data_IF_435911343474
#
_entry.id   IF_435911343474
#
_cell.length_a   1.000
_cell.length_b   1.000
_cell.length_c   1.000
_cell.angle_alpha   90.00
_cell.angle_beta   90.00
_cell.angle_gamma   90.00
#
_symmetry.space_group_name_H-M   'P 1'
#
loop_
_entity.id
_entity.type
_entity.pdbx_description
1 polymer ?
#
# COMPACT_ATOMS: atom_id res chain seq x y z
N UNK A 1 56.49 -7.89 47.09
CA UNK A 1 55.64 -7.33 45.33
C UNK A 1 54.48 -7.98 45.57
N UNK A 2 53.37 -7.21 45.78
CA UNK A 2 52.09 -7.84 45.06
C UNK A 2 51.31 -7.10 44.61
N UNK A 3 51.98 -6.39 43.71
CA UNK A 3 51.32 -5.43 42.77
C UNK A 3 50.37 -6.82 41.55
N UNK A 4 49.29 -6.84 41.37
CA UNK A 4 48.56 -7.44 40.01
C UNK A 4 47.09 -7.52 40.52
N UNK A 5 46.68 -7.59 41.49
CA UNK A 5 45.17 -7.72 42.14
C UNK A 5 44.33 -6.84 41.43
N UNK A 6 44.70 -5.15 41.22
CA UNK A 6 43.39 -4.46 40.60
C UNK A 6 43.56 -4.24 39.16
N UNK A 7 44.30 -4.51 38.22
CA UNK A 7 44.69 -4.27 36.81
C UNK A 7 43.33 -5.56 36.53
N UNK A 8 43.21 -6.67 37.12
CA UNK A 8 41.76 -7.97 36.86
C UNK A 8 40.46 -7.16 37.07
N UNK A 9 40.41 -6.67 38.01
CA UNK A 9 38.99 -5.73 38.35
C UNK A 9 38.43 -4.58 37.44
N UNK A 10 39.48 -4.16 36.68
CA UNK A 10 39.61 -2.98 35.89
C UNK A 10 38.43 -3.44 34.74
N UNK A 11 39.16 -4.59 34.40
CA UNK A 11 38.99 -5.22 32.74
C UNK A 11 37.48 -6.16 32.72
N UNK A 12 36.74 -6.38 33.93
CA UNK A 12 35.26 -6.71 33.70
C UNK A 12 34.95 -5.69 34.11
N UNK A 13 34.93 -4.34 34.56
CA UNK A 13 33.81 -3.54 34.70
C UNK A 13 33.87 -2.62 33.00
N UNK A 14 34.69 -3.16 32.43
CA UNK A 14 34.35 -2.50 31.09
C UNK A 14 33.80 -2.97 30.34
N UNK A 15 33.09 -5.00 30.72
CA UNK A 15 32.43 -5.48 29.77
C UNK A 15 31.08 -5.71 30.12
N UNK A 16 30.22 -4.51 31.33
CA UNK A 16 29.69 -4.03 31.85
C UNK A 16 28.70 -2.51 31.61
N UNK A 17 29.06 -2.32 30.35
CA UNK A 17 28.68 -1.44 29.82
C UNK A 17 27.56 -1.76 28.27
N UNK A 18 26.02 -1.37 29.30
CA UNK A 18 24.80 -1.67 28.55
C UNK A 18 25.21 -1.21 26.97
N UNK A 19 25.83 -1.54 25.64
CA UNK A 19 25.60 -0.94 24.65
C UNK A 19 23.91 -0.86 24.32
N UNK A 20 23.83 0.62 24.69
CA UNK A 20 22.45 1.25 24.96
C UNK A 20 22.63 1.55 23.08
N UNK A 21 22.42 1.07 22.23
CA UNK A 21 21.89 1.08 20.85
C UNK A 21 20.46 2.00 21.05
N UNK A 22 20.68 3.36 20.73
CA UNK A 22 20.28 4.07 20.68
C UNK A 22 19.54 3.79 18.59
N UNK A 23 18.58 2.76 18.65
CA UNK A 23 17.98 3.06 16.96
C UNK A 23 17.35 4.11 16.93
N UNK A 24 18.06 4.84 16.31
CA UNK A 24 17.72 6.22 15.93
C UNK A 24 16.69 6.00 14.96
N UNK A 25 15.47 5.25 15.15
CA UNK A 25 14.28 4.70 14.07
C UNK A 25 13.81 6.37 13.88
N UNK A 26 14.39 6.16 12.24
CA UNK A 26 14.24 7.05 11.05
C UNK A 26 12.54 7.56 11.14
N UNK A 27 12.42 8.68 10.97
CA UNK A 27 10.90 9.12 10.61
C UNK A 27 10.68 8.23 9.03
N UNK A 28 9.39 7.23 9.01
CA UNK A 28 8.57 6.80 8.38
C UNK A 28 7.60 7.59 8.05
N UNK A 29 6.73 6.52 6.93
CA UNK A 29 5.61 6.55 6.56
C UNK A 29 4.70 5.41 7.96
N UNK A 30 3.57 6.40 8.20
CA UNK A 30 2.57 5.42 9.26
C UNK A 30 1.31 5.59 8.75
N UNK A 31 0.38 4.56 8.69
CA UNK A 31 -1.04 4.68 8.63
C UNK A 31 -1.44 4.86 10.63
N UNK A 32 -2.12 5.76 10.32
CA UNK A 32 -2.97 5.96 11.18
C UNK A 32 -4.31 5.83 10.98
N UNK A 33 -5.38 5.00 12.00
CA UNK A 33 -6.68 4.08 11.47
C UNK A 33 -7.27 4.55 12.06
N UNK A 34 -8.85 5.03 12.04
CA UNK A 34 -10.11 5.05 12.46
C UNK A 34 -10.36 3.81 13.04
N UNK A 35 -10.72 3.12 11.70
CA UNK A 35 -12.10 2.95 11.85
C UNK A 35 -12.74 2.86 10.31
N UNK A 36 -14.36 2.27 10.36
CA UNK A 36 -15.31 3.00 9.11
C UNK A 36 -15.91 4.64 10.29
N UNK A 37 -16.30 5.54 9.03
CA UNK A 37 -16.82 6.56 9.38
C UNK A 37 -18.75 6.17 9.33
N UNK A 38 -19.44 6.81 10.30
CA UNK A 38 -20.16 6.55 10.48
C UNK A 38 -21.33 7.43 9.43
N UNK A 39 -20.54 7.82 8.17
CA UNK A 39 -21.44 8.95 7.54
C UNK A 39 -22.20 9.92 7.86
N UNK A 40 -22.08 11.00 9.20
CA UNK A 40 -22.27 11.65 9.65
C UNK A 40 -21.87 13.20 9.43
N UNK A 41 -20.23 13.35 9.54
CA UNK A 41 -19.25 14.06 9.47
C UNK A 41 -18.91 14.40 7.46
N UNK A 42 -19.43 15.62 7.68
CA UNK A 42 -18.49 16.13 6.27
C UNK A 42 -17.55 15.96 5.75
N UNK A 43 -16.55 15.96 4.14
CA UNK A 43 -15.03 15.12 4.32
C UNK A 43 -14.56 16.25 4.93
N UNK A 44 -14.50 17.46 5.24
CA UNK A 44 -13.79 18.97 5.14
C UNK A 44 -13.88 18.32 7.09
N UNK A 45 -14.68 18.07 7.59
CA UNK A 45 -14.81 17.79 9.43
C UNK A 45 -13.60 16.67 8.99
N UNK A 46 -13.81 15.74 8.92
CA UNK A 46 -12.93 14.58 8.77
C UNK A 46 -11.50 14.78 8.77
N UNK A 47 -11.01 15.47 7.62
CA UNK A 47 -9.97 15.90 7.05
C UNK A 47 -9.14 17.08 8.40
N UNK A 48 -10.34 18.28 8.69
CA UNK A 48 -9.99 19.01 9.90
C UNK A 48 -9.66 17.88 11.66
N UNK A 49 -10.29 17.02 11.52
CA UNK A 49 -9.95 15.77 12.63
C UNK A 49 -8.17 15.12 12.39
N UNK A 50 -8.72 14.75 11.21
CA UNK A 50 -6.88 14.42 10.67
C UNK A 50 -5.87 15.07 10.82
N UNK A 51 -6.26 16.34 11.15
CA UNK A 51 -5.22 16.95 10.81
C UNK A 51 -4.90 17.64 12.24
N UNK A 52 -5.91 17.76 13.14
CA UNK A 52 -6.01 18.21 14.71
C UNK A 52 -5.03 16.82 15.30
N UNK A 53 -5.28 15.66 15.52
CA UNK A 53 -4.78 13.99 16.03
C UNK A 53 -2.82 14.60 15.28
N UNK A 54 -3.04 15.11 13.87
CA UNK A 54 -1.15 14.87 13.80
C UNK A 54 -0.57 16.39 14.15
N UNK A 55 -1.18 17.10 14.28
CA UNK A 55 -0.54 18.30 15.00
C UNK A 55 -0.42 18.37 16.78
N UNK A 56 -1.22 17.52 17.19
CA UNK A 56 -1.01 17.16 18.88
C UNK A 56 0.38 16.42 18.80
N UNK A 57 1.26 15.53 17.63
CA UNK A 57 2.15 15.11 17.86
C UNK A 57 3.50 15.38 17.55
N UNK A 58 2.90 16.96 16.98
CA UNK A 58 4.38 17.50 16.01
C UNK A 58 4.14 18.81 16.84
N UNK A 59 5.82 19.47 16.71
CA UNK A 59 6.16 20.52 17.41
C UNK A 59 5.80 21.72 16.79
N UNK A 60 5.21 21.55 15.35
CA UNK A 60 4.64 23.32 14.90
C UNK A 60 3.39 22.06 14.20
N UNK A 61 2.30 23.44 13.78
CA UNK A 61 1.69 23.36 12.41
C UNK A 61 1.92 23.08 11.22
N UNK A 62 2.98 23.85 10.94
CA UNK A 62 3.66 23.56 9.24
C UNK A 62 4.39 22.49 9.13
N UNK A 63 5.03 21.66 10.34
CA UNK A 63 5.65 20.66 10.23
C UNK A 63 4.56 19.28 10.30
N UNK A 64 3.66 20.02 10.64
CA UNK A 64 1.92 18.73 10.91
C UNK A 64 1.43 18.69 9.43
N UNK A 65 1.15 19.62 8.62
CA UNK A 65 0.96 19.95 7.22
C UNK A 65 1.94 19.26 6.62
N UNK A 66 2.97 19.61 6.56
CA UNK A 66 3.98 18.69 5.67
C UNK A 66 4.33 17.33 5.83
N UNK A 67 3.88 16.70 6.97
CA UNK A 67 4.33 15.34 7.47
C UNK A 67 3.18 14.88 6.96
N UNK A 68 2.24 15.15 6.56
CA UNK A 68 0.60 14.73 5.99
C UNK A 68 0.95 14.03 4.17
N UNK A 69 0.72 12.84 4.14
CA UNK A 69 1.08 12.15 3.01
C UNK A 69 -0.45 12.24 2.27
N UNK A 70 -1.60 11.39 3.02
CA UNK A 70 -2.83 11.01 2.69
C UNK A 70 -3.95 11.18 3.67
N UNK A 71 -5.12 11.97 3.41
CA UNK A 71 -6.29 11.69 3.99
C UNK A 71 -7.15 10.75 3.85
N UNK A 72 -7.64 9.51 4.35
CA UNK A 72 -8.82 8.47 4.01
C UNK A 72 -10.02 9.26 4.45
N UNK A 73 -10.57 9.49 3.77
CA UNK A 73 -12.09 10.14 4.08
C UNK A 73 -13.03 9.74 3.86
N UNK A 74 -13.36 8.77 2.93
CA UNK A 74 -14.09 7.94 2.03
C UNK A 74 -14.78 6.57 2.94
N UNK A 75 -14.55 5.44 2.39
CA UNK A 75 -14.72 3.73 2.40
C UNK A 75 -13.81 3.78 3.90
N UNK A 76 -12.97 4.17 4.12
CA UNK A 76 -11.80 3.91 5.23
C UNK A 76 -11.90 5.31 5.99
N UNK A 77 -11.35 5.70 7.47
CA UNK A 77 -11.36 6.48 7.92
C UNK A 77 -9.73 6.25 8.44
N UNK A 78 -9.27 7.79 8.32
CA UNK A 78 -7.38 7.38 8.55
C UNK A 78 -6.38 8.67 8.05
N UNK A 79 -4.73 8.38 8.32
CA UNK A 79 -3.83 9.45 7.20
C UNK A 79 -2.87 8.29 6.96
N UNK A 80 -2.49 8.80 5.81
CA UNK A 80 -0.82 8.53 6.13
C UNK A 80 0.03 9.55 6.12
N UNK A 81 0.98 9.43 7.48
CA UNK A 81 2.04 10.54 6.98
C UNK A 81 3.46 10.23 7.46
N UNK A 82 4.08 10.84 7.51
CA UNK A 82 5.77 11.43 7.96
C UNK A 82 5.95 11.43 9.52
N UNK A 83 5.89 9.94 10.13
CA UNK A 83 6.22 9.94 11.94
C UNK A 83 7.53 9.10 12.34
N UNK A 84 7.92 9.54 13.70
CA UNK A 84 8.84 8.78 14.17
C UNK A 84 8.08 7.63 15.11
N UNK A 85 8.81 6.77 15.48
CA UNK A 85 7.89 5.78 16.26
C UNK A 85 7.50 6.09 17.16
N UNK A 86 7.83 7.14 17.98
CA UNK A 86 7.51 7.97 19.42
C UNK A 86 5.94 8.72 19.03
N UNK A 87 6.26 9.30 18.14
CA UNK A 87 4.76 10.10 17.24
C UNK A 87 4.01 9.04 17.32
N UNK A 88 4.30 7.87 16.44
CA UNK A 88 3.17 6.91 16.15
C UNK A 88 2.73 6.04 17.45
N UNK A 89 3.58 6.47 18.35
CA UNK A 89 2.86 5.68 19.40
C UNK A 89 2.23 6.05 20.13
N UNK A 90 2.90 7.55 20.79
CA UNK A 90 1.49 8.84 21.21
C UNK A 90 0.05 8.59 20.50
N UNK A 91 0.20 8.73 18.88
CA UNK A 91 -0.94 8.49 18.24
C UNK A 91 -1.67 6.71 18.64
N UNK A 92 -0.99 5.55 18.77
CA UNK A 92 -1.79 4.39 19.35
C UNK A 92 -2.66 4.60 20.12
N UNK A 93 -2.33 5.31 21.43
CA UNK A 93 -2.75 5.45 22.85
C UNK A 93 -3.76 6.43 22.66
N UNK A 94 -4.29 7.27 21.39
CA UNK A 94 -5.02 8.55 21.60
C UNK A 94 -6.62 7.74 21.15
N UNK A 95 -7.58 8.49 22.33
CA UNK A 95 -9.20 7.72 21.71
C UNK A 95 -9.75 7.87 20.26
N UNK A 96 -10.31 6.66 19.39
CA UNK A 96 -11.11 6.55 18.54
C UNK A 96 -9.75 5.92 17.34
N UNK A 97 -8.32 6.56 17.77
CA UNK A 97 -7.30 6.05 16.70
C UNK A 97 -7.75 3.74 17.32
N UNK A 98 -7.82 3.26 16.07
CA UNK A 98 -8.52 2.10 16.16
C UNK A 98 -6.56 1.05 15.96
N UNK A 99 -5.43 1.68 15.34
CA UNK A 99 -4.69 1.00 14.91
C UNK A 99 -3.38 2.40 14.30
N UNK A 100 -2.11 1.98 14.85
CA UNK A 100 -0.64 2.72 13.46
C UNK A 100 -0.28 1.92 13.40
N UNK A 101 0.48 1.72 12.23
CA UNK A 101 0.69 0.65 11.58
C UNK A 101 1.84 1.35 10.31
N UNK A 102 2.82 1.00 10.71
CA UNK A 102 4.23 1.34 9.55
C UNK A 102 3.69 1.17 8.18
N UNK A 103 3.47 1.82 7.25
CA UNK A 103 3.50 1.83 5.73
C UNK A 103 4.64 1.01 5.27
N UNK A 104 4.09 -0.12 4.56
CA UNK A 104 5.19 -1.18 3.99
C UNK A 104 5.25 -1.03 2.24
N UNK A 105 5.99 0.14 1.29
CA UNK A 105 5.46 -0.03 0.18
C UNK A 105 5.88 -0.82 -0.35
N UNK A 106 7.02 -1.87 -0.23
CA UNK A 106 7.46 -3.00 -0.74
C UNK A 106 6.90 -4.50 -0.15
N UNK A 107 6.13 -4.23 0.63
CA UNK A 107 5.14 -6.09 1.26
C UNK A 107 4.76 -6.32 0.10
N UNK A 108 3.95 -5.75 -1.61
CA UNK A 108 2.86 -6.19 -1.85
C UNK A 108 3.90 -5.98 -3.35
N UNK A 109 4.30 -7.26 -3.64
CA UNK A 109 4.51 -7.12 -5.22
C UNK A 109 4.00 -7.37 -6.22
N UNK A 110 2.93 -6.68 -6.79
CA UNK A 110 1.84 -7.06 -7.59
C UNK A 110 2.34 -7.73 -9.10
N UNK A 111 1.64 -9.57 -9.31
CA UNK A 111 2.03 -10.58 -9.49
C UNK A 111 1.24 -10.63 -10.96
N UNK A 112 0.64 -9.66 -11.19
CA UNK A 112 -0.28 -10.02 -11.93
C UNK A 112 0.39 -9.22 -13.48
N UNK A 113 0.35 -9.43 -14.45
CA UNK A 113 0.35 -8.62 -15.72
C UNK A 113 -0.50 -9.31 -16.85
N UNK A 114 -1.07 -9.04 -17.41
CA UNK A 114 -2.18 -9.51 -18.57
C UNK A 114 -2.95 -9.65 -18.19
N UNK A 115 -4.23 -9.17 -16.62
CA UNK A 115 -5.42 -10.12 -16.43
C UNK A 115 -6.29 -10.09 -16.95
N UNK A 116 -6.79 -9.62 -17.92
CA UNK A 116 -6.93 -9.84 -19.53
C UNK A 116 -7.32 -11.34 -20.44
N UNK A 117 -5.82 -11.69 -20.23
CA UNK A 117 -5.55 -12.95 -20.84
C UNK A 117 -5.64 -13.63 -19.24
N UNK A 118 -5.63 -13.52 -17.93
CA UNK A 118 -4.91 -14.60 -17.11
C UNK A 118 -6.69 -14.90 -16.72
N UNK A 119 -8.06 -14.24 -16.97
CA UNK A 119 -9.11 -14.89 -17.43
C UNK A 119 -9.52 -15.36 -18.14
N UNK A 120 -9.11 -15.69 -19.19
CA UNK A 120 -9.66 -16.38 -20.38
C UNK A 120 -10.32 -15.60 -21.24
N UNK A 121 -10.32 -14.42 -21.07
CA UNK A 121 -11.70 -13.49 -21.61
C UNK A 121 -11.50 -13.46 -23.28
N UNK A 122 -9.99 -13.62 -23.52
CA UNK A 122 -9.14 -13.47 -25.25
C UNK A 122 -9.69 -14.88 -25.96
N UNK A 123 -9.60 -15.68 -25.23
CA UNK A 123 -9.77 -17.00 -25.92
C UNK A 123 -11.53 -17.27 -26.32
N UNK A 124 -12.28 -16.69 -25.56
CA UNK A 124 -13.53 -17.14 -25.67
C UNK A 124 -14.24 -16.15 -26.96
N UNK A 125 -13.61 -14.89 -27.42
CA UNK A 125 -13.59 -14.32 -28.37
C UNK A 125 -12.97 -14.79 -29.40
N UNK A 126 -12.06 -15.79 -29.55
CA UNK A 126 -11.22 -16.35 -30.73
C UNK A 126 -12.14 -17.71 -30.86
N UNK A 127 -12.40 -18.14 -30.21
CA UNK A 127 -13.20 -19.22 -30.20
C UNK A 127 -14.70 -19.58 -30.57
N UNK A 128 -15.18 -18.20 -31.10
CA UNK A 128 -16.92 -18.31 -31.87
C UNK A 128 -16.44 -19.00 -33.49
N UNK A 129 -15.36 -20.03 -33.46
CA UNK A 129 -15.77 -20.72 -34.43
C UNK A 129 -15.77 -22.33 -33.64
N UNK A 130 -16.72 -22.93 -33.38
CA UNK A 130 -17.31 -24.77 -33.05
C UNK A 130 -17.54 -24.73 -31.75
N UNK A 131 -18.89 -24.81 -31.76
CA UNK A 131 -20.03 -25.57 -31.12
C UNK A 131 -21.13 -24.95 -30.17
N UNK A 132 -22.26 -25.25 -31.33
CA UNK A 132 -23.60 -24.73 -30.49
C UNK A 132 -24.69 -25.24 -29.38
N UNK A 133 -23.39 -26.22 -29.23
CA UNK A 133 -24.37 -27.00 -27.50
C UNK A 133 -23.49 -26.37 -26.51
N UNK A 134 -22.74 -25.16 -26.28
CA UNK A 134 -22.14 -24.76 -24.97
C UNK A 134 -22.56 -22.94 -24.53
N UNK A 135 -23.95 -23.10 -23.69
CA UNK A 135 -23.77 -21.69 -23.20
C UNK A 135 -22.62 -21.12 -23.04
N UNK A 136 -22.02 -20.14 -23.79
CA UNK A 136 -20.69 -19.16 -23.83
C UNK A 136 -21.01 -18.90 -22.40
N UNK A 137 -19.43 -18.74 -21.75
CA UNK A 137 -19.75 -17.74 -20.04
C UNK A 137 -20.24 -16.70 -19.61
N UNK A 138 -19.59 -16.05 -21.08
CA UNK A 138 -20.22 -14.94 -21.50
C UNK A 138 -21.70 -14.28 -21.06
N UNK A 139 -22.60 -15.18 -21.98
CA UNK A 139 -24.10 -15.50 -22.63
C UNK A 139 -24.61 -15.61 -20.90
N UNK A 140 -23.92 -17.07 -20.28
CA UNK A 140 -24.63 -17.61 -19.21
C UNK A 140 -24.24 -16.17 -18.08
N UNK A 141 -23.12 -15.36 -17.77
CA UNK A 141 -22.55 -14.31 -16.93
C UNK A 141 -23.94 -12.74 -17.44
N UNK A 142 -24.51 -13.06 -18.70
CA UNK A 142 -25.26 -12.06 -19.11
C UNK A 142 -24.51 -10.89 -19.52
N UNK A 143 -23.04 -10.93 -20.09
CA UNK A 143 -22.00 -10.44 -20.29
C UNK A 143 -21.92 -9.13 -19.09
N UNK A 144 -22.01 -9.52 -17.73
CA UNK A 144 -21.73 -9.06 -16.79
C UNK A 144 -22.37 -7.63 -16.51
N UNK A 145 -24.07 -8.18 -16.66
CA UNK A 145 -25.21 -7.25 -16.88
C UNK A 145 -24.87 -6.32 -15.46
N UNK A 146 -24.58 -5.12 -14.73
CA UNK A 146 -25.03 -4.84 -13.28
C UNK A 146 -23.89 -5.30 -12.73
N UNK A 147 -23.08 -5.88 -13.29
CA UNK A 147 -21.82 -6.18 -12.58
C UNK A 147 -20.63 -5.50 -12.76
N UNK A 148 -19.97 -4.62 -11.45
CA UNK A 148 -18.26 -4.07 -11.88
C UNK A 148 -17.73 -4.70 -10.96
N UNK A 149 -16.64 -4.84 -12.22
CA UNK A 149 -15.27 -5.72 -11.51
C UNK A 149 -13.94 -4.69 -11.96
N UNK A 150 -13.47 -4.37 -10.22
CA UNK A 150 -12.41 -3.41 -10.25
C UNK A 150 -11.00 -4.39 -10.28
N UNK A 151 -10.19 -4.26 -10.94
CA UNK A 151 -9.07 -4.50 -11.38
C UNK A 151 -7.49 -3.79 -10.65
N UNK A 152 -7.07 -4.29 -10.04
CA UNK A 152 -5.99 -3.61 -9.39
C UNK A 152 -4.52 -3.75 -10.01
N UNK A 153 -4.17 -3.49 -11.23
CA UNK A 153 -2.66 -3.86 -11.87
C UNK A 153 -1.82 -3.03 -11.75
N UNK A 154 -0.55 -3.74 -11.72
CA UNK A 154 0.94 -2.81 -11.28
C UNK A 154 0.86 -2.17 -13.08
N UNK A 155 0.13 -2.20 -14.15
CA UNK A 155 0.70 -1.76 -15.35
C UNK A 155 1.73 -1.88 -16.03
N UNK A 156 2.96 -2.94 -15.92
CA UNK A 156 3.76 -3.21 -16.37
C UNK A 156 3.75 -3.60 -17.91
N UNK A 157 4.44 -2.03 -18.93
CA UNK A 157 4.29 -2.43 -20.05
C UNK A 157 5.58 -2.50 -20.40
N UNK A 158 5.22 -4.04 -21.31
CA UNK A 158 6.63 -4.90 -21.80
C UNK A 158 7.11 -3.54 -22.98
N UNK A 159 7.93 -3.21 -23.60
CA UNK A 159 8.23 -2.10 -24.89
C UNK A 159 7.78 -3.57 -26.06
N UNK A 160 6.30 -3.58 -26.44
CA UNK A 160 6.48 -4.05 -28.04
C UNK A 160 7.01 -3.68 -28.69
N UNK A 161 8.35 -3.59 -29.21
CA UNK A 161 9.39 -3.05 -29.72
C UNK A 161 9.41 -4.09 -30.77
N UNK A 162 8.83 -5.34 -31.15
CA UNK A 162 9.34 -6.10 -32.17
C UNK A 162 8.15 -7.38 -32.65
N UNK A 163 6.69 -6.89 -32.21
CA UNK A 163 5.65 -7.69 -32.83
C UNK A 163 4.78 -7.43 -34.24
N UNK A 164 5.53 -6.16 -35.13
CA UNK A 164 5.19 -5.70 -36.18
C UNK A 164 5.68 -6.13 -37.36
N UNK A 165 6.50 -7.21 -37.31
CA UNK A 165 7.31 -7.12 -38.38
C UNK A 165 6.97 -9.43 -38.91
N UNK A 166 5.94 -9.39 -38.51
CA UNK A 166 5.48 -10.81 -39.04
C UNK A 166 3.57 -10.98 -38.88
N UNK A 167 2.99 -10.18 -39.47
CA UNK A 167 1.88 -10.75 -40.36
C UNK A 167 2.29 -10.50 -41.53
N UNK A 168 1.71 -12.02 -42.28
CA UNK A 168 1.39 -12.15 -43.68
C UNK A 168 0.63 -11.59 -44.30
N UNK A 169 0.81 -10.36 -45.24
CA UNK A 169 -0.05 -9.79 -46.22
C UNK A 169 -0.92 -10.98 -46.98
N UNK A 170 -2.12 -11.30 -46.82
CA UNK A 170 -3.48 -11.62 -47.70
C UNK A 170 -4.48 -10.70 -48.17
N UNK A 171 -4.43 -10.27 -49.31
CA UNK A 171 -5.66 -10.17 -49.68
C UNK A 171 -6.75 -8.83 -49.81
N UNK A 172 -6.99 -7.85 -49.97
CA UNK A 172 -8.13 -6.80 -50.92
C UNK A 172 -9.30 -8.35 -51.15
N UNK A 173 -10.55 -7.78 -50.62
CA UNK A 173 -11.43 -7.90 -51.73
C UNK A 173 -12.92 -6.98 -50.56
N UNK A 174 -13.24 -5.69 -51.73
CA UNK A 174 -14.88 -5.44 -52.12
C UNK A 174 -15.24 -5.57 -50.75
N UNK A 175 -15.69 -3.93 -50.63
CA UNK A 175 -16.96 -3.70 -51.20
C UNK A 175 -16.70 -1.78 -51.15
#
# INVERSE_FOLDING_TARGET
MAINGWIFSSLVSLLLFPIIAASSSQNQVYVVYFGEHSGDKELHEIEESHHSYLSSVKDTEDEARASLLYSYKHSINGFAAVLSPAQASRLAEMEEVVSVFPSHPRKHKMHTTRSWEFVGLEEEIKSQVKTEKSQSLLRRAKYGRNVIVGLLDSANYLPLHNYLYTLPHSHKMLQ
#
